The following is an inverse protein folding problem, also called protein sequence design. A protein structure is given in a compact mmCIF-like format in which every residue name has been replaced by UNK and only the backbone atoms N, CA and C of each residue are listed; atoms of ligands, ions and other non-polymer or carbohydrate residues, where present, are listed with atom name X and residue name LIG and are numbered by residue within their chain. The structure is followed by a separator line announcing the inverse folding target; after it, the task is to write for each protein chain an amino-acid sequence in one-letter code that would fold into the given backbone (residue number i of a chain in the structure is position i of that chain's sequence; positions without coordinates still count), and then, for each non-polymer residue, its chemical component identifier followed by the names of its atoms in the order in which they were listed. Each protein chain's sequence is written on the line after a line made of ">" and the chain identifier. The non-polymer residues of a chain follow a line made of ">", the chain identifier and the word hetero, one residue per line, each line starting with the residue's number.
data_IF_641502635168
#
_entry.id   IF_641502635168
#
_cell.length_a   1.000
_cell.length_b   1.000
_cell.length_c   1.000
_cell.angle_alpha   90.00
_cell.angle_beta   90.00
_cell.angle_gamma   90.00
#
_symmetry.space_group_name_H-M   'P 1'
#
loop_
_entity.id
_entity.type
_entity.pdbx_description
1 polymer ?
#
# COMPACT_ATOMS: atom_id res chain seq x y z
N UNK A 1 57.99 -46.71 -50.91
CA UNK A 1 57.03 -46.07 -52.09
C UNK A 1 56.08 -47.36 -52.04
N UNK A 2 54.57 -47.07 -51.77
CA UNK A 2 53.82 -45.73 -52.24
C UNK A 2 52.35 -45.60 -50.64
N UNK A 3 52.36 -44.74 -50.59
CA UNK A 3 51.17 -44.12 -49.58
C UNK A 3 49.96 -44.40 -50.41
N UNK A 4 48.57 -45.21 -50.31
CA UNK A 4 47.57 -44.67 -50.56
C UNK A 4 46.29 -44.37 -48.60
N UNK A 5 46.32 -43.53 -48.88
CA UNK A 5 45.62 -42.70 -47.85
C UNK A 5 44.03 -43.22 -48.21
N UNK A 6 43.39 -43.76 -47.46
CA UNK A 6 42.05 -44.30 -47.83
C UNK A 6 40.89 -43.25 -46.89
N UNK A 7 40.39 -42.18 -47.96
CA UNK A 7 39.92 -41.39 -47.31
C UNK A 7 38.55 -41.55 -46.78
N UNK A 8 38.26 -42.76 -46.31
CA UNK A 8 36.63 -43.41 -45.83
C UNK A 8 36.59 -43.31 -44.65
N UNK A 9 37.43 -42.74 -43.11
CA UNK A 9 37.22 -43.42 -41.62
C UNK A 9 37.23 -41.65 -41.11
N UNK A 10 36.95 -40.43 -42.02
CA UNK A 10 36.80 -39.18 -41.19
C UNK A 10 35.36 -38.67 -41.69
N UNK A 11 34.37 -39.74 -41.84
CA UNK A 11 32.98 -38.91 -42.29
C UNK A 11 32.10 -39.56 -41.35
N UNK A 12 32.31 -40.47 -40.01
CA UNK A 12 30.97 -41.07 -39.13
C UNK A 12 31.31 -40.36 -37.54
N UNK A 13 32.26 -39.28 -37.73
CA UNK A 13 32.06 -38.40 -36.74
C UNK A 13 31.83 -36.64 -36.27
N UNK A 14 31.27 -36.62 -37.95
CA UNK A 14 31.05 -34.95 -37.73
C UNK A 14 28.87 -35.48 -37.80
N UNK A 15 28.36 -36.59 -37.51
CA UNK A 15 26.68 -37.04 -37.51
C UNK A 15 25.90 -36.73 -36.34
N UNK A 16 26.85 -36.70 -35.28
CA UNK A 16 25.78 -36.26 -33.79
C UNK A 16 25.79 -34.45 -33.67
N UNK A 17 24.61 -34.33 -34.84
CA UNK A 17 23.84 -33.07 -34.65
C UNK A 17 22.99 -33.45 -33.21
N UNK A 18 23.44 -32.99 -32.19
CA UNK A 18 22.71 -32.38 -31.15
C UNK A 18 21.81 -31.74 -31.11
N UNK A 19 20.50 -32.29 -31.75
CA UNK A 19 19.37 -32.06 -31.63
C UNK A 19 18.93 -32.27 -30.51
N UNK A 20 19.61 -31.17 -29.25
CA UNK A 20 18.65 -31.14 -28.25
C UNK A 20 17.27 -29.87 -28.54
N UNK A 21 16.29 -30.48 -29.31
CA UNK A 21 15.55 -29.92 -29.23
C UNK A 21 14.64 -29.53 -27.40
N UNK A 22 15.56 -28.10 -27.21
CA UNK A 22 15.02 -27.97 -25.80
C UNK A 22 12.99 -27.51 -26.18
N UNK A 23 12.42 -28.45 -25.84
CA UNK A 23 11.05 -28.25 -25.61
C UNK A 23 10.74 -27.02 -24.49
N UNK A 24 11.28 -26.23 -24.97
CA UNK A 24 10.76 -24.64 -24.43
C UNK A 24 9.48 -24.50 -23.82
N UNK A 25 8.76 -25.21 -22.43
CA UNK A 25 7.75 -24.96 -22.46
C UNK A 25 7.43 -24.04 -21.96
N UNK A 26 6.51 -23.17 -22.59
CA UNK A 26 6.48 -21.89 -22.77
C UNK A 26 6.19 -21.55 -21.19
N UNK A 27 6.76 -20.04 -20.42
CA UNK A 27 6.85 -19.92 -19.02
C UNK A 27 4.93 -20.03 -18.59
N UNK A 28 4.68 -20.42 -17.37
CA UNK A 28 3.30 -20.09 -17.08
C UNK A 28 2.99 -18.81 -17.13
N UNK A 29 2.02 -18.15 -17.83
CA UNK A 29 1.76 -17.06 -17.31
C UNK A 29 1.65 -16.51 -15.52
N UNK A 30 1.98 -15.93 -15.01
CA UNK A 30 1.84 -15.08 -14.09
C UNK A 30 0.43 -15.27 -13.39
N UNK A 31 -0.21 -15.74 -12.33
CA UNK A 31 -1.52 -15.81 -11.85
C UNK A 31 -1.35 -14.97 -10.47
N UNK A 32 -2.69 -13.89 -10.41
CA UNK A 32 -2.61 -13.15 -9.33
C UNK A 32 -3.71 -13.83 -8.62
N UNK A 33 -3.36 -14.51 -7.14
CA UNK A 33 -4.29 -15.37 -6.32
C UNK A 33 -5.74 -14.37 -6.34
N UNK A 34 -6.83 -15.00 -6.30
CA UNK A 34 -7.96 -14.70 -5.87
C UNK A 34 -8.06 -13.63 -4.43
N UNK A 35 -8.90 -12.74 -4.00
CA UNK A 35 -8.71 -12.34 -2.69
C UNK A 35 -8.56 -11.23 -2.67
N UNK A 36 -8.31 -10.40 -1.44
CA UNK A 36 -8.21 -9.00 -1.14
C UNK A 36 -6.86 -8.71 -1.14
N UNK A 37 -6.60 -7.15 -1.45
CA UNK A 37 -5.43 -7.24 -1.36
C UNK A 37 -4.83 -5.76 -1.59
N UNK A 38 -4.53 -4.94 -0.48
CA UNK A 38 -4.69 -3.89 0.07
C UNK A 38 -3.34 -2.88 -0.19
N UNK A 39 -2.92 -1.50 -0.29
CA UNK A 39 -1.70 -1.13 -0.24
C UNK A 39 -2.31 0.57 -0.25
N UNK A 40 -0.90 1.07 0.18
CA UNK A 40 -1.00 2.89 0.18
C UNK A 40 -0.19 3.31 -0.42
N UNK A 41 -0.98 4.29 -2.15
CA UNK A 41 -0.36 5.34 -2.71
C UNK A 41 0.01 6.51 -1.90
N UNK A 42 1.41 6.76 -1.46
CA UNK A 42 1.58 7.44 -0.31
C UNK A 42 2.03 8.97 -0.72
N UNK A 43 2.05 9.31 -2.31
CA UNK A 43 2.37 10.18 -3.38
C UNK A 43 1.15 11.12 -3.01
N UNK A 44 -0.42 10.19 -3.20
CA UNK A 44 -1.76 10.51 -3.64
C UNK A 44 -2.29 10.63 -1.98
N UNK A 45 -1.74 9.80 -1.04
CA UNK A 45 -2.11 9.57 0.04
C UNK A 45 -3.92 8.71 -0.16
N UNK A 46 -3.92 7.74 -1.01
CA UNK A 46 -4.59 6.84 -1.36
C UNK A 46 -4.54 5.49 -0.36
N UNK A 47 -5.38 4.96 0.19
CA UNK A 47 -5.91 3.70 0.45
C UNK A 47 -6.40 2.81 -0.50
N UNK A 48 -5.55 1.91 -0.92
CA UNK A 48 -5.61 1.15 -2.05
C UNK A 48 -6.57 -0.21 -1.89
N UNK A 49 -7.89 -0.67 -2.26
CA UNK A 49 -8.05 -2.26 -2.64
C UNK A 49 -8.34 -2.72 -3.45
N UNK A 50 -7.80 -3.84 -3.69
CA UNK A 50 -8.24 -4.39 -4.98
C UNK A 50 -8.99 -5.52 -4.57
N UNK A 51 -9.77 -6.20 -4.82
CA UNK A 51 -10.36 -7.08 -4.82
C UNK A 51 -10.83 -8.79 -6.73
N UNK A 52 -10.47 -9.14 -6.03
CA UNK A 52 -10.34 -10.22 -7.28
C UNK A 52 -10.90 -11.61 -6.73
N UNK A 53 -11.87 -11.93 -7.33
CA UNK A 53 -13.19 -12.99 -7.22
C UNK A 53 -13.15 -14.22 -8.00
N UNK A 54 -13.37 -15.02 -7.50
CA UNK A 54 -13.36 -16.20 -8.54
C UNK A 54 -14.67 -16.51 -9.39
N UNK A 55 -15.87 -15.83 -8.81
CA UNK A 55 -16.84 -15.00 -10.06
C UNK A 55 -16.47 -14.37 -11.04
N UNK A 56 -15.31 -14.15 -11.04
CA UNK A 56 -14.86 -13.10 -12.40
C UNK A 56 -15.59 -11.55 -12.46
N UNK A 57 -16.17 -11.04 -11.05
CA UNK A 57 -16.45 -9.93 -10.81
C UNK A 57 -15.53 -9.33 -9.84
N UNK A 58 -14.99 -8.09 -10.60
CA UNK A 58 -13.63 -7.23 -9.59
C UNK A 58 -14.22 -6.66 -9.28
N UNK A 59 -13.49 -5.31 -8.56
CA UNK A 59 -13.35 -4.10 -8.15
C UNK A 59 -11.86 -3.73 -7.32
N UNK A 60 -12.37 -2.59 -7.49
CA UNK A 60 -10.65 -1.65 -7.47
C UNK A 60 -11.58 -0.52 -6.22
N UNK A 61 -11.04 -0.24 -5.42
CA UNK A 61 -11.75 0.67 -4.05
C UNK A 61 -10.09 1.53 -3.78
N UNK A 62 -10.20 3.04 -4.32
CA UNK A 62 -9.60 3.82 -3.56
C UNK A 62 -10.13 4.85 -2.27
N UNK A 63 -9.52 5.05 -1.35
CA UNK A 63 -10.08 6.04 -0.36
C UNK A 63 -8.97 6.96 -0.16
N UNK A 64 -9.56 8.52 -0.17
CA UNK A 64 -8.62 9.40 0.46
C UNK A 64 -8.22 9.27 2.08
N UNK A 65 -7.00 9.14 2.44
CA UNK A 65 -6.50 9.62 3.71
C UNK A 65 -6.94 10.96 3.77
N UNK A 66 -6.27 11.63 3.69
CA UNK A 66 -6.50 13.24 4.19
C UNK A 66 -7.54 13.63 4.73
N UNK A 67 -8.88 12.94 4.20
CA UNK A 67 -10.08 13.53 4.65
C UNK A 67 -10.83 12.10 5.50
N UNK A 68 -10.17 11.25 5.84
CA UNK A 68 -10.08 10.60 7.06
C UNK A 68 -11.33 9.60 6.07
N UNK A 69 -10.86 9.32 4.65
CA UNK A 69 -11.59 8.03 3.94
C UNK A 69 -13.04 8.68 3.75
N UNK A 70 -13.27 10.12 3.71
CA UNK A 70 -14.72 10.04 2.93
C UNK A 70 -14.81 10.94 2.25
N UNK A 71 -13.75 10.81 1.10
CA UNK A 71 -13.94 10.42 -0.44
C UNK A 71 -13.38 9.66 -0.77
N UNK A 72 -13.64 9.03 -2.01
CA UNK A 72 -12.98 7.33 -2.64
C UNK A 72 -14.09 7.05 -3.87
N UNK A 73 -13.45 6.34 -4.81
CA UNK A 73 -14.14 5.53 -5.46
C UNK A 73 -14.16 3.72 -5.56
N UNK A 74 -15.40 3.64 -6.06
CA UNK A 74 -14.92 2.36 -6.85
C UNK A 74 -15.03 1.58 -8.02
N UNK A 75 -14.26 1.54 -8.75
CA UNK A 75 -14.16 0.49 -10.06
C UNK A 75 -14.33 -0.84 -10.22
N UNK A 76 -15.21 -1.07 -10.89
CA UNK A 76 -16.11 -2.66 -10.96
C UNK A 76 -15.39 -2.78 -13.02
N UNK A 77 -14.37 -4.19 -12.79
CA UNK A 77 -13.95 -4.30 -13.82
C UNK A 77 -14.11 -6.45 -13.61
N UNK A 78 -14.25 -6.61 -14.89
CA UNK A 78 -13.90 -8.23 -14.79
C UNK A 78 -12.99 -8.94 -15.69
N UNK A 79 -13.03 -10.11 -15.77
CA UNK A 79 -11.84 -11.25 -15.90
C UNK A 79 -11.01 -10.92 -17.12
N UNK A 80 -12.28 -10.49 -18.09
CA UNK A 80 -12.38 -9.73 -19.32
C UNK A 80 -10.73 -8.69 -19.96
N UNK A 81 -11.19 -7.66 -18.25
CA UNK A 81 -9.86 -7.03 -18.47
C UNK A 81 -8.73 -6.81 -17.95
N UNK A 82 -8.22 -8.44 -17.35
CA UNK A 82 -7.05 -9.02 -17.12
C UNK A 82 -6.43 -9.84 -18.54
N UNK A 83 -5.34 -9.13 -18.35
CA UNK A 83 -4.49 -9.76 -19.45
C UNK A 83 -3.52 -10.41 -18.62
N UNK A 84 -2.94 -11.63 -18.68
CA UNK A 84 -1.56 -11.91 -17.73
C UNK A 84 -0.90 -12.29 -19.06
N UNK A 85 0.74 -12.39 -18.10
CA UNK A 85 1.77 -12.79 -19.48
C UNK A 85 2.88 -13.38 -18.16
N UNK A 86 4.11 -14.21 -18.49
CA UNK A 86 5.07 -14.66 -18.07
C UNK A 86 5.58 -13.44 -16.78
N UNK A 87 5.36 -12.18 -16.84
CA UNK A 87 5.62 -11.33 -15.93
C UNK A 87 5.20 -10.10 -15.32
N UNK A 88 3.91 -10.18 -15.57
CA UNK A 88 2.57 -9.13 -15.25
C UNK A 88 1.40 -9.77 -15.63
N UNK A 89 0.62 -9.28 -14.94
CA UNK A 89 -0.47 -8.84 -15.24
C UNK A 89 -0.95 -7.59 -15.21
N UNK A 90 -2.03 -7.37 -16.57
CA UNK A 90 -2.17 -6.00 -16.48
C UNK A 90 -3.68 -6.27 -16.68
N UNK A 91 -4.50 -5.22 -15.41
CA UNK A 91 -5.65 -4.29 -15.85
C UNK A 91 -5.75 -3.17 -16.57
N UNK A 92 -6.83 -2.77 -17.25
CA UNK A 92 -7.39 -2.10 -18.36
C UNK A 92 -8.84 -1.92 -17.28
N UNK A 93 -8.89 -0.57 -16.70
CA UNK A 93 -10.55 -0.16 -17.03
C UNK A 93 -10.42 1.51 -17.31
N UNK A 94 -11.70 2.13 -17.27
CA UNK A 94 -11.90 3.35 -17.70
C UNK A 94 -11.85 4.67 -16.60
N UNK A 95 -10.95 5.39 -16.30
CA UNK A 95 -11.09 6.68 -15.54
C UNK A 95 -12.71 7.40 -15.15
N UNK A 96 -13.44 7.04 -14.60
CA UNK A 96 -14.71 6.89 -13.86
C UNK A 96 -15.20 8.72 -14.04
N UNK A 97 -14.12 9.44 -13.57
CA UNK A 97 -13.81 10.96 -13.58
C UNK A 97 -13.55 11.93 -14.64
N UNK A 98 -12.61 11.27 -15.64
CA UNK A 98 -11.81 12.26 -16.54
C UNK A 98 -11.94 11.56 -17.92
N UNK A 99 -12.77 10.68 -18.33
CA UNK A 99 -12.90 9.93 -19.79
C UNK A 99 -11.62 8.98 -20.48
N UNK A 100 -10.61 8.95 -19.23
CA UNK A 100 -9.42 7.94 -19.82
C UNK A 100 -9.27 6.55 -19.52
N UNK A 101 -8.30 6.09 -19.79
CA UNK A 101 -7.87 4.38 -19.52
C UNK A 101 -7.26 4.70 -18.12
N UNK A 102 -7.33 3.73 -16.87
CA UNK A 102 -6.13 3.50 -16.15
C UNK A 102 -5.80 1.98 -16.28
N UNK A 103 -4.14 1.71 -16.09
CA UNK A 103 -3.38 0.80 -16.60
C UNK A 103 -2.89 0.31 -15.20
N UNK A 104 -3.28 -0.82 -14.30
CA UNK A 104 -2.44 -0.94 -13.62
C UNK A 104 -1.83 -2.35 -13.96
N UNK A 105 -0.40 -2.23 -14.00
CA UNK A 105 0.71 -3.59 -14.11
C UNK A 105 1.24 -4.01 -12.44
N UNK A 106 0.55 -5.17 -12.73
CA UNK A 106 0.83 -5.95 -11.52
C UNK A 106 2.18 -6.87 -11.82
N UNK A 107 3.67 -7.13 -11.03
CA UNK A 107 4.27 -8.09 -10.93
C UNK A 107 3.79 -9.92 -10.33
N UNK A 108 5.04 -10.10 -10.68
CA UNK A 108 4.75 -11.61 -10.03
C UNK A 108 3.87 -11.41 -8.15
N UNK A 109 3.40 -11.85 -8.22
CA UNK A 109 3.14 -11.80 -6.04
C UNK A 109 4.49 -12.93 -5.82
N UNK A 110 5.41 -11.87 -5.02
CA UNK A 110 5.98 -12.60 -3.72
C UNK A 110 5.66 -12.40 -2.42
N UNK A 111 5.61 -13.53 -1.55
CA UNK A 111 5.59 -13.97 -0.25
C UNK A 111 4.45 -12.74 0.14
N UNK A 112 3.18 -12.92 -0.25
CA UNK A 112 1.51 -12.35 0.00
C UNK A 112 1.72 -10.79 -0.78
N UNK A 113 2.65 -10.17 -1.32
CA UNK A 113 2.79 -8.94 -1.63
C UNK A 113 3.22 -9.22 -3.25
N UNK A 114 2.19 -8.02 -3.91
CA UNK A 114 2.74 -7.30 -5.64
C UNK A 114 2.95 -6.32 -5.72
N UNK A 115 3.81 -6.20 -6.12
CA UNK A 115 4.62 -5.08 -6.99
C UNK A 115 3.14 -4.01 -7.94
N UNK A 116 3.12 -3.34 -7.79
CA UNK A 116 2.02 -2.23 -9.36
C UNK A 116 3.05 -1.33 -9.42
N UNK A 117 2.61 -1.03 -10.93
CA UNK A 117 2.67 0.16 -11.76
C UNK A 117 1.82 0.76 -11.90
N UNK A 118 0.67 1.68 -11.56
CA UNK A 118 -0.51 2.35 -12.37
C UNK A 118 -0.08 3.45 -13.16
N UNK A 119 -0.58 3.76 -14.12
CA UNK A 119 -0.47 4.37 -15.72
C UNK A 119 -1.95 5.09 -15.49
N UNK A 120 -2.24 6.54 -15.53
CA UNK A 120 -2.88 6.87 -15.88
C UNK A 120 -2.79 7.94 -16.69
N UNK A 121 -3.68 7.86 -18.42
CA UNK A 121 -4.04 8.22 -19.30
C UNK A 121 -5.38 9.32 -19.70
N UNK A 122 -5.18 10.14 -20.26
CA UNK A 122 -6.48 10.83 -20.65
C UNK A 122 -7.24 10.43 -22.34
N UNK A 123 -8.35 10.97 -22.50
CA UNK A 123 -8.75 10.63 -23.56
C UNK A 123 -8.41 10.26 -24.74
N UNK A 124 -7.31 10.96 -25.02
CA UNK A 124 -6.36 10.73 -25.89
C UNK A 124 -5.32 9.60 -26.02
N UNK A 125 -5.71 9.10 -24.47
CA UNK A 125 -4.78 8.01 -24.28
C UNK A 125 -2.99 8.36 -24.57
N UNK A 126 -3.16 9.88 -24.00
CA UNK A 126 -1.47 10.45 -23.80
C UNK A 126 -1.66 9.96 -21.70
N UNK A 127 -0.03 9.73 -21.45
CA UNK A 127 -0.23 9.24 -20.23
C UNK A 127 0.20 10.99 -19.34
N UNK A 128 -0.22 10.79 -18.38
CA UNK A 128 -0.61 12.14 -17.46
C UNK A 128 -0.27 11.53 -16.30
N UNK A 129 -0.54 10.36 -15.65
CA UNK A 129 0.44 10.35 -14.49
C UNK A 129 0.83 8.91 -14.09
N UNK A 130 1.72 8.64 -12.92
CA UNK A 130 1.99 6.85 -12.80
C UNK A 130 2.41 7.30 -11.62
N UNK A 131 2.44 5.97 -10.72
CA UNK A 131 2.55 6.04 -9.61
C UNK A 131 3.17 4.50 -9.72
N UNK A 132 3.84 3.91 -8.62
CA UNK A 132 3.96 2.56 -8.13
C UNK A 132 3.72 2.26 -6.38
N UNK A 133 3.61 1.25 -6.00
CA UNK A 133 3.06 1.28 -4.95
C UNK A 133 3.23 -0.53 -4.54
N UNK A 134 2.87 -1.10 -3.49
CA UNK A 134 2.97 -2.35 -3.04
C UNK A 134 1.51 -2.83 -2.55
N UNK A 135 1.07 -3.41 -2.93
CA UNK A 135 -0.66 -4.43 -2.57
C UNK A 135 -0.06 -5.73 -1.99
N UNK A 136 -0.60 -5.88 -0.60
CA UNK A 136 -0.02 -6.63 0.48
C UNK A 136 -1.66 -7.95 0.41
N UNK A 137 -1.70 -9.10 0.54
CA UNK A 137 -2.85 -9.90 0.36
C UNK A 137 -3.06 -9.94 2.13
N UNK A 138 -4.68 -9.56 2.15
CA UNK A 138 -5.54 -9.70 3.69
C UNK A 138 -6.23 -10.87 3.17
N UNK A 139 -6.47 -11.47 4.64
CA UNK A 139 -7.32 -12.67 4.81
C UNK A 139 -8.86 -11.92 5.52
N UNK A 140 -10.22 -12.07 4.79
CA UNK A 140 -10.93 -11.43 5.92
C UNK A 140 -11.42 -10.46 5.09
N UNK A 141 -11.28 -9.25 6.31
CA UNK A 141 -11.97 -8.01 6.15
C UNK A 141 -10.56 -7.41 5.56
N UNK A 142 -10.96 -6.28 4.96
CA UNK A 142 -9.52 -4.98 4.64
C UNK A 142 -9.09 -4.55 5.82
N UNK A 143 -8.23 -3.50 6.23
CA UNK A 143 -7.91 -2.91 7.21
C UNK A 143 -8.58 -2.17 7.38
N UNK A 144 -9.41 -1.37 6.46
CA UNK A 144 -10.19 -0.48 6.81
C UNK A 144 -11.50 -0.47 6.89
N UNK A 145 -11.92 -1.47 6.71
CA UNK A 145 -13.82 -2.06 7.03
C UNK A 145 -13.75 -2.71 8.66
N UNK A 146 -12.52 -3.84 8.45
CA UNK A 146 -12.23 -3.78 10.35
C UNK A 146 -12.05 -2.96 11.14
N UNK A 147 -11.80 -1.96 11.10
CA UNK A 147 -11.30 -0.66 11.72
C UNK A 147 -11.90 0.61 11.50
N UNK A 148 -13.11 0.45 10.90
CA UNK A 148 -14.36 1.69 10.40
C UNK A 148 -14.42 2.72 11.95
N UNK A 149 -15.09 1.70 13.14
CA UNK A 149 -15.08 2.82 13.85
C UNK A 149 -13.78 3.46 14.76
N UNK A 150 -12.38 2.87 14.05
CA UNK A 150 -11.75 4.03 14.61
C UNK A 150 -11.13 5.36 13.55
N UNK A 151 -12.03 5.27 12.31
CA UNK A 151 -11.72 6.48 10.98
C UNK A 151 -13.31 6.97 11.75
N UNK A 152 -14.38 5.80 11.85
CA UNK A 152 -15.15 7.12 12.44
C UNK A 152 -16.37 6.50 13.44
N UNK A 153 -15.30 7.37 14.18
CA UNK A 153 -16.24 7.00 15.65
C UNK A 153 -17.39 7.69 16.11
N UNK A 154 -18.49 7.08 16.83
CA UNK A 154 -19.38 7.05 17.46
C UNK A 154 -19.83 8.87 17.39
N UNK A 155 -20.87 9.19 17.58
CA UNK A 155 -21.18 11.00 18.13
C UNK A 155 -20.83 10.73 19.66
N UNK A 156 -21.03 10.53 20.68
CA UNK A 156 -20.36 10.01 22.09
C UNK A 156 -19.00 10.50 21.60
N UNK A 157 -18.56 9.29 21.57
CA UNK A 157 -16.51 9.44 21.03
C UNK A 157 -16.36 10.70 20.41
N UNK A 158 -17.18 11.11 19.50
CA UNK A 158 -16.60 12.37 19.10
C UNK A 158 -16.69 13.70 19.62
N UNK A 159 -17.94 13.56 20.35
CA UNK A 159 -18.20 14.86 21.78
C UNK A 159 -17.08 14.73 22.67
N UNK A 160 -16.16 13.46 22.75
CA UNK A 160 -14.51 13.34 23.64
C UNK A 160 -13.73 14.22 22.93
N UNK A 161 -13.73 14.04 21.33
CA UNK A 161 -12.80 14.89 21.15
C UNK A 161 -12.54 15.98 20.69
N UNK A 162 -11.10 16.35 21.43
CA UNK A 162 -11.32 18.16 21.51
C UNK A 162 -10.41 18.31 20.07
N UNK A 163 -11.36 19.41 19.86
CA UNK A 163 -10.93 19.76 17.82
C UNK A 163 -10.20 21.21 18.11
N UNK A 164 -9.43 21.59 18.97
CA UNK A 164 -8.62 22.68 19.09
C UNK A 164 -6.98 22.64 18.52
N UNK A 165 -6.99 23.50 18.07
CA UNK A 165 -5.09 23.48 17.75
C UNK A 165 -4.25 22.50 17.41
N UNK A 166 -3.64 20.85 18.23
CA UNK A 166 -3.35 20.03 17.75
C UNK A 166 -3.83 19.20 18.81
N UNK A 167 -4.86 19.11 19.55
CA UNK A 167 -5.75 18.16 20.05
C UNK A 167 -6.87 17.52 18.53
N UNK A 168 -6.94 16.16 18.72
CA UNK A 168 -8.17 16.03 18.30
C UNK A 168 -7.81 14.92 17.43
N UNK A 169 -8.43 13.97 16.49
CA UNK A 169 -8.50 13.21 15.81
C UNK A 169 -7.47 13.07 14.48
N UNK A 170 -6.78 12.85 14.55
CA UNK A 170 -5.70 12.60 13.23
C UNK A 170 -5.19 10.95 12.43
N UNK A 171 -5.85 11.19 10.99
CA UNK A 171 -5.08 10.24 10.27
C UNK A 171 -4.01 10.25 9.28
N UNK A 172 -3.33 9.12 9.25
CA UNK A 172 -2.33 9.48 7.78
C UNK A 172 -1.59 8.21 7.79
N UNK A 173 0.15 8.36 7.01
CA UNK A 173 0.37 7.33 6.59
C UNK A 173 1.74 7.48 7.61
N UNK A 174 2.54 6.39 7.92
CA UNK A 174 3.73 6.07 8.91
C UNK A 174 4.57 5.14 7.71
N UNK A 175 5.78 5.15 7.93
CA UNK A 175 6.62 4.26 7.63
C UNK A 175 6.98 4.22 8.27
N UNK A 176 6.83 2.20 7.94
CA UNK A 176 7.57 1.95 9.56
C UNK A 176 7.92 0.64 8.81
N UNK A 177 9.22 0.50 9.17
CA UNK A 177 10.09 -0.67 9.11
C UNK A 177 10.44 -0.57 7.09
N UNK A 178 10.47 0.67 6.36
CA UNK A 178 9.98 0.87 5.13
C UNK A 178 9.27 0.60 4.54
N UNK A 179 8.25 0.06 4.94
CA UNK A 179 6.76 -0.41 4.20
C UNK A 179 5.73 0.51 5.03
N UNK A 180 4.80 1.72 3.96
CA UNK A 180 3.99 2.02 4.52
C UNK A 180 2.72 1.83 5.17
N UNK A 181 2.50 2.06 6.43
CA UNK A 181 1.25 1.74 7.05
C UNK A 181 -0.01 2.83 7.23
N UNK A 182 -1.17 2.89 7.52
CA UNK A 182 -2.29 3.82 8.07
C UNK A 182 -1.57 3.86 9.49
N UNK A 183 -1.53 5.24 9.83
CA UNK A 183 -1.87 5.63 11.22
C UNK A 183 -2.48 6.40 11.88
N UNK A 184 -3.22 6.84 13.18
CA UNK A 184 -4.39 7.32 13.90
C UNK A 184 -3.44 8.08 14.87
N UNK A 185 -3.44 8.92 14.90
CA UNK A 185 -3.02 9.87 16.74
C UNK A 185 -4.75 10.82 17.19
N UNK A 186 -5.03 9.89 18.33
CA UNK A 186 -6.08 10.62 19.45
C UNK A 186 -5.30 10.87 19.91
N UNK A 187 -5.63 12.47 20.19
CA UNK A 187 -4.54 13.67 20.92
C UNK A 187 -6.00 14.44 21.64
N UNK A 188 -5.45 14.02 23.24
CA UNK A 188 -6.57 14.88 24.16
C UNK A 188 -6.20 15.74 25.34
N UNK A 189 -7.04 16.53 25.83
CA UNK A 189 -6.33 17.25 26.27
C UNK A 189 -6.05 17.00 28.24
N UNK A 190 -7.25 16.17 28.53
CA UNK A 190 -7.73 16.21 29.53
C UNK A 190 -7.56 14.33 29.80
N UNK A 191 -7.49 13.84 28.99
CA UNK A 191 -7.48 12.17 28.76
C UNK A 191 -6.43 11.33 28.20
N UNK A 192 -6.07 10.28 28.51
CA UNK A 192 -5.15 9.51 27.41
C UNK A 192 -5.34 9.69 25.85
N UNK A 193 -3.43 10.03 25.61
CA UNK A 193 -3.44 10.26 23.95
C UNK A 193 -3.49 8.66 23.68
N UNK A 194 -3.30 8.70 21.90
CA UNK A 194 -3.24 7.28 21.48
C UNK A 194 -2.79 7.23 20.17
N UNK A 195 -1.52 6.63 19.96
CA UNK A 195 -1.07 6.62 18.66
C UNK A 195 -1.57 5.13 18.51
N UNK A 196 -2.26 4.68 16.80
CA UNK A 196 -2.34 3.67 16.50
C UNK A 196 -2.16 3.13 15.30
N UNK A 197 -0.84 2.47 14.79
CA UNK A 197 -0.26 2.25 13.48
C UNK A 197 -1.01 0.96 12.91
N UNK A 198 -1.65 0.92 11.62
CA UNK A 198 -2.21 -0.34 11.45
C UNK A 198 -0.97 -0.81 10.27
N UNK A 199 -0.33 -1.64 10.48
CA UNK A 199 0.15 -2.38 8.88
C UNK A 199 -0.75 -3.14 8.18
N UNK A 200 -0.49 -2.89 7.07
CA UNK A 200 -0.83 -3.75 6.09
C UNK A 200 -0.58 -5.18 5.71
N UNK A 201 -1.35 -5.43 4.87
CA UNK A 201 -1.71 -7.36 4.52
C UNK A 201 -1.70 -8.32 6.23
N UNK A 202 -1.44 -9.63 6.69
CA UNK A 202 -1.53 -9.97 7.82
C UNK A 202 -1.37 -9.73 8.78
N UNK A 203 -1.10 -7.99 9.24
CA UNK A 203 -0.53 -7.74 10.43
C UNK A 203 -1.81 -7.19 11.60
N UNK A 204 -1.93 -7.43 12.61
CA UNK A 204 -2.92 -6.76 13.81
C UNK A 204 -2.18 -5.28 14.20
N UNK A 205 -2.83 -4.39 14.29
CA UNK A 205 -2.87 -2.95 14.61
C UNK A 205 -2.29 -3.22 15.87
N UNK A 206 -0.59 -1.78 16.13
CA UNK A 206 0.09 -1.84 16.76
C UNK A 206 -0.65 -0.70 17.80
N UNK A 207 -0.84 -0.77 19.02
CA UNK A 207 -1.33 0.61 20.09
C UNK A 207 -0.17 1.02 20.76
N UNK A 208 0.00 2.18 20.78
CA UNK A 208 0.81 3.18 22.30
C UNK A 208 -0.10 4.11 22.85
N UNK A 209 0.03 4.41 24.05
CA UNK A 209 -0.99 5.36 24.96
C UNK A 209 0.03 6.23 25.80
N UNK A 210 -0.60 7.55 26.01
CA UNK A 210 0.41 8.49 26.24
C UNK A 210 -0.37 9.64 27.48
N UNK A 211 0.26 9.80 28.19
CA UNK A 211 -0.39 11.22 29.34
C UNK A 211 0.26 12.55 29.34
N UNK A 212 -0.48 13.41 29.91
CA UNK A 212 0.10 15.16 29.89
C UNK A 212 0.94 15.35 30.19
N UNK A 213 1.63 14.20 31.35
CA UNK A 213 2.93 14.44 31.84
C UNK A 213 3.98 13.68 30.59
N UNK A 214 3.27 12.96 29.93
CA UNK A 214 4.71 12.56 28.77
C UNK A 214 5.08 13.80 27.87
N UNK A 215 4.24 14.45 28.10
CA UNK A 215 4.08 16.10 27.20
C UNK A 215 5.17 17.26 26.92
N UNK A 216 5.91 17.05 26.58
CA UNK A 216 6.68 18.39 26.37
C UNK A 216 6.54 19.31 25.44
N UNK A 217 6.20 20.75 25.52
CA UNK A 217 6.69 21.77 24.18
C UNK A 217 7.69 22.28 24.50
N UNK A 218 8.53 22.14 22.80
CA UNK A 218 9.84 22.92 22.86
C UNK A 218 9.93 24.00 21.84
N UNK A 219 9.81 25.26 21.58
CA UNK A 219 9.01 25.70 20.80
C UNK A 219 7.63 25.57 19.80
N UNK A 220 7.85 25.37 18.58
CA UNK A 220 6.49 24.89 18.06
C UNK A 220 6.52 22.70 17.83
N UNK A 221 7.15 22.23 18.51
CA UNK A 221 7.41 21.41 18.40
C UNK A 221 6.57 20.59 19.81
N UNK A 222 6.35 19.08 19.77
CA UNK A 222 5.50 18.41 21.00
C UNK A 222 5.98 17.56 20.62
N UNK A 223 6.92 17.24 21.80
CA UNK A 223 7.74 16.00 22.17
C UNK A 223 7.12 15.28 22.94
N UNK A 224 6.58 13.97 23.08
CA UNK A 224 6.02 12.95 23.51
C UNK A 224 6.39 11.67 24.04
N UNK A 225 7.12 11.47 25.36
CA UNK A 225 7.68 10.45 25.91
C UNK A 225 6.44 9.28 25.88
N UNK A 226 7.09 7.94 24.97
CA UNK A 226 6.62 6.53 24.62
C UNK A 226 7.18 5.75 24.97
N UNK A 227 7.60 5.66 26.23
CA UNK A 227 8.61 4.71 27.01
C UNK A 227 8.01 3.56 27.15
N UNK A 228 8.31 2.33 26.82
CA UNK A 228 7.89 1.31 26.79
C UNK A 228 7.00 0.51 25.54
N UNK A 229 7.01 1.33 24.56
CA UNK A 229 6.47 1.32 23.11
C UNK A 229 7.76 0.97 21.94
N UNK A 230 7.55 -0.64 22.05
CA UNK A 230 8.96 -1.36 21.47
C UNK A 230 8.33 -0.87 19.38
N UNK A 231 7.80 0.20 19.13
CA UNK A 231 7.04 0.67 17.99
C UNK A 231 7.28 1.50 17.92
N UNK A 232 6.73 2.56 18.86
CA UNK A 232 7.19 4.08 18.36
C UNK A 232 8.15 4.77 19.06
N UNK A 233 9.16 3.57 19.96
CA UNK A 233 10.47 4.37 20.24
C UNK A 233 9.70 4.59 21.48
N UNK A 234 11.34 5.46 22.60
CA UNK A 234 11.11 5.85 23.64
C UNK A 234 10.56 7.44 23.28
N UNK A 235 10.49 8.04 22.37
CA UNK A 235 10.05 9.01 22.36
C UNK A 235 9.56 9.69 20.55
N UNK A 236 8.16 10.19 20.63
CA UNK A 236 8.06 10.90 19.60
C UNK A 236 7.98 12.23 19.49
N UNK A 237 8.86 12.81 18.08
CA UNK A 237 8.71 14.63 17.71
C UNK A 237 7.12 14.38 17.12
N UNK A 238 6.42 15.63 17.36
CA UNK A 238 5.33 16.32 16.33
C UNK A 238 5.89 17.52 15.93
N UNK A 239 5.58 17.79 14.87
CA UNK A 239 5.59 19.27 14.16
C UNK A 239 4.07 19.88 13.63
N UNK A 240 3.56 20.89 14.16
CA UNK A 240 2.50 21.77 13.33
C UNK A 240 2.89 21.82 12.66
N UNK A 241 2.46 21.73 10.80
CA UNK A 241 2.76 22.22 9.42
C UNK A 241 1.92 23.34 9.08
N UNK A 242 0.31 22.87 9.46
CA UNK A 242 -0.66 23.51 9.36
C UNK A 242 -1.63 23.61 10.45
N UNK A 243 -2.95 23.78 10.08
CA UNK A 243 -4.06 23.53 11.11
C UNK A 243 -4.49 22.26 11.02
N UNK A 244 -4.52 21.20 10.00
CA UNK A 244 -4.52 20.35 9.38
C UNK A 244 -3.73 19.22 9.13
N UNK A 245 -2.34 19.61 9.56
CA UNK A 245 -1.41 18.62 9.27
C UNK A 245 0.20 18.96 10.35
N UNK A 246 -0.29 17.87 10.61
CA UNK A 246 1.16 17.35 11.57
C UNK A 246 1.98 16.34 11.00
N UNK A 247 3.52 16.76 11.07
CA UNK A 247 4.62 15.64 10.57
C UNK A 247 5.42 15.21 12.22
N UNK A 248 5.29 13.76 12.09
CA UNK A 248 5.98 13.51 12.96
C UNK A 248 6.99 12.36 13.03
N UNK A 249 8.10 12.12 13.49
CA UNK A 249 9.13 11.22 13.79
C UNK A 249 9.59 10.37 14.94
N UNK A 250 9.89 9.42 14.83
CA UNK A 250 10.19 8.90 16.29
C UNK A 250 12.08 8.62 16.57
N UNK A 251 12.21 8.85 17.91
CA UNK A 251 13.70 9.32 17.78
C UNK A 251 14.19 7.86 17.96
N UNK A 252 13.83 6.56 18.39
CA UNK A 252 14.66 5.75 18.35
C UNK A 252 14.15 4.37 17.62
N UNK A 253 13.28 4.53 16.45
CA UNK A 253 12.81 3.49 16.05
C UNK A 253 12.87 4.31 14.62
N UNK A 254 13.19 3.69 13.34
CA UNK A 254 13.35 4.54 12.46
C UNK A 254 12.06 4.58 11.40
N UNK A 255 10.98 5.64 12.28
CA UNK A 255 9.57 6.09 11.43
C UNK A 255 9.41 7.59 11.77
N UNK A 256 8.57 7.60 10.45
CA UNK A 256 8.09 9.02 9.94
C UNK A 256 6.92 8.88 9.55
N UNK A 257 6.05 9.71 9.69
CA UNK A 257 4.55 9.88 9.56
C UNK A 257 4.13 11.37 9.43
N UNK A 258 3.19 11.80 8.66
CA UNK A 258 2.62 12.71 8.16
C UNK A 258 1.06 12.25 8.73
N UNK A 259 0.14 12.88 9.24
CA UNK A 259 -0.42 13.41 10.16
C UNK A 259 -1.76 14.17 9.32
N UNK A 260 -3.25 14.13 9.12
CA UNK A 260 -4.21 15.16 8.94
C UNK A 260 -4.99 14.73 9.47
N UNK A 261 -5.48 16.36 10.04
CA UNK A 261 -6.86 16.25 10.89
C UNK A 261 -8.17 15.63 10.55
N UNK A 262 -8.61 14.99 10.75
CA UNK A 262 -9.79 14.18 10.39
C UNK A 262 -10.92 14.74 10.72
N UNK A 263 -11.86 15.84 10.16
CA UNK A 263 -13.33 15.99 10.47
C UNK A 263 -14.59 14.99 10.04
N UNK A 264 -14.45 14.36 11.49
CA UNK A 264 -15.96 13.77 11.05
C UNK A 264 -17.13 15.07 10.99
N UNK A 265 -18.51 14.66 11.04
CA UNK A 265 -19.85 15.48 10.97
C UNK A 265 -19.65 15.25 12.46
N UNK A 266 -20.03 16.14 13.14
CA UNK A 266 -20.46 16.12 14.77
C UNK A 266 -22.22 16.31 14.22
#
# INVERSE_FOLDING_TARGET
>A
MSYRVNRFLILALLGGAISFSSFASKPKAIDIPYGLWEGIVESKHFYTLLELKQSGEHRLFKLNIKDGFRSGGAVDFTSDDIKCSEYECIIHHKNSERGGVVRLILGAPTRGAVEVMEIQSDIDNQRVDAQSYTLKRRVGSSTFKEHRGDWYPTEEKSEEIEQEGVYGLWLGIARWSNEPALIRLIHSADGPSQFKLYPLGPWDPLTSEFQQDQITLKGEDIWIRTEGSEKFGNEVVLSQKSADKLKGVSVSVPMSFTLFRSKFPL
#
